data_IF_251217391552
#
_entry.id   IF_251217391552
#
_cell.length_a   1.000
_cell.length_b   1.000
_cell.length_c   1.000
_cell.angle_alpha   90.00
_cell.angle_beta   90.00
_cell.angle_gamma   90.00
#
_symmetry.space_group_name_H-M   'P 1'
#
loop_
_entity.id
_entity.type
_entity.pdbx_description
1 polymer ?
#
# COMPACT_ATOMS: atom_id res chain seq x y z
N UNK A 1 -7.79 94.89 25.41
CA UNK A 1 -7.69 93.85 25.26
C UNK A 1 -6.71 93.19 25.15
N UNK A 2 -7.36 91.92 26.09
CA UNK A 2 -6.54 90.68 26.36
C UNK A 2 -6.63 89.06 25.87
N UNK A 3 -5.49 88.74 24.91
CA UNK A 3 -5.74 87.49 24.21
C UNK A 3 -5.13 86.66 25.01
N UNK A 4 -6.41 85.86 25.17
CA UNK A 4 -6.13 83.88 26.16
C UNK A 4 -5.74 83.12 24.51
N UNK A 5 -4.36 82.65 24.56
CA UNK A 5 -3.98 81.45 24.29
C UNK A 5 -4.52 80.34 24.49
N UNK A 6 -5.10 79.36 24.13
CA UNK A 6 -5.69 78.14 24.08
C UNK A 6 -4.43 77.74 23.91
N UNK A 7 -3.58 76.61 24.66
CA UNK A 7 -2.81 75.64 24.22
C UNK A 7 -3.61 73.93 23.85
N UNK A 8 -3.44 73.63 22.88
CA UNK A 8 -3.95 72.22 23.25
C UNK A 8 -2.58 70.90 22.86
N UNK A 9 -2.60 70.21 24.15
CA UNK A 9 -1.93 69.33 24.48
C UNK A 9 -2.71 68.26 23.56
N UNK A 10 -1.75 67.91 22.42
CA UNK A 10 -1.99 66.51 21.94
C UNK A 10 -0.97 65.55 22.63
N UNK A 11 -1.69 64.47 23.56
CA UNK A 11 -1.56 63.28 24.01
C UNK A 11 -1.77 62.18 23.24
N UNK A 12 -0.06 61.97 22.53
CA UNK A 12 0.33 60.70 22.26
C UNK A 12 0.50 59.70 22.84
N UNK A 13 -0.97 58.73 22.69
CA UNK A 13 -1.14 57.66 23.18
C UNK A 13 -0.18 56.13 22.18
N UNK A 14 1.05 56.26 22.79
CA UNK A 14 1.89 55.01 22.33
C UNK A 14 0.87 53.87 22.28
N UNK A 15 1.15 52.81 21.21
CA UNK A 15 0.03 51.82 20.84
C UNK A 15 0.76 50.92 21.66
N UNK A 16 -0.34 50.14 22.12
CA UNK A 16 0.33 48.97 24.05
C UNK A 16 1.16 48.08 22.92
N UNK A 17 1.37 47.47 23.78
CA UNK A 17 2.23 45.95 22.93
C UNK A 17 1.37 45.20 22.40
N UNK A 18 1.63 45.05 21.24
CA UNK A 18 0.26 44.09 20.63
C UNK A 18 0.64 42.72 21.53
N UNK A 19 -0.63 41.94 22.02
CA UNK A 19 -0.54 40.85 22.65
C UNK A 19 0.29 39.68 21.18
N UNK A 20 1.48 39.31 22.28
CA UNK A 20 2.23 37.98 21.48
C UNK A 20 1.38 37.22 21.04
N UNK A 21 1.77 37.14 19.87
CA UNK A 21 0.67 35.98 19.36
C UNK A 21 0.89 34.54 19.90
N UNK A 22 0.42 33.88 20.51
CA UNK A 22 0.09 32.87 21.65
C UNK A 22 1.27 31.44 20.55
N UNK A 23 2.17 31.47 20.98
CA UNK A 23 3.11 29.88 20.27
C UNK A 23 1.75 28.72 19.90
N UNK A 24 2.00 28.63 18.69
CA UNK A 24 1.30 26.82 19.24
C UNK A 24 1.93 25.85 19.09
N UNK A 25 1.47 24.99 20.15
CA UNK A 25 2.15 23.84 20.17
C UNK A 25 1.59 23.27 19.51
N UNK A 26 2.93 21.60 19.59
CA UNK A 26 2.08 20.56 19.13
C UNK A 26 0.92 19.62 19.50
N UNK A 27 0.24 19.32 18.72
CA UNK A 27 -1.40 18.92 19.03
C UNK A 27 -1.68 17.65 18.47
N UNK A 28 -2.21 16.82 18.85
CA UNK A 28 -2.09 15.54 18.51
C UNK A 28 -3.35 15.58 17.45
N UNK A 29 -3.49 14.95 15.93
CA UNK A 29 -4.72 15.17 14.79
C UNK A 29 -4.19 13.98 14.10
N UNK A 30 -4.62 12.88 14.24
CA UNK A 30 -4.55 11.84 13.01
C UNK A 30 -5.63 11.81 11.99
N UNK A 31 -6.57 12.28 12.12
CA UNK A 31 -7.43 12.42 11.05
C UNK A 31 -7.33 13.65 10.22
N UNK A 32 -6.08 14.11 10.20
CA UNK A 32 -5.84 15.25 9.00
C UNK A 32 -4.93 14.81 7.99
N UNK A 33 -6.33 14.55 6.96
CA UNK A 33 -5.13 13.73 6.00
C UNK A 33 -3.98 13.62 4.83
N UNK A 34 -3.42 12.61 4.84
CA UNK A 34 -1.86 12.66 4.03
C UNK A 34 -2.51 12.62 2.66
N UNK A 35 -2.49 13.93 1.68
CA UNK A 35 -2.80 13.78 0.26
C UNK A 35 -1.69 13.26 -0.58
N UNK A 36 -0.29 14.11 -0.37
CA UNK A 36 0.59 13.95 -1.08
C UNK A 36 1.95 13.51 -0.52
N UNK A 37 2.71 12.63 -0.79
CA UNK A 37 4.29 12.77 -0.40
C UNK A 37 5.28 12.66 -1.21
N UNK A 38 6.03 13.65 -1.30
CA UNK A 38 7.20 13.83 -2.06
C UNK A 38 8.13 13.84 -1.39
N UNK A 39 8.83 12.60 -1.80
CA UNK A 39 10.45 12.05 -0.71
C UNK A 39 11.75 11.70 -1.53
N UNK A 40 12.42 12.43 -0.80
CA UNK A 40 14.02 12.60 -1.58
C UNK A 40 14.46 11.70 -0.67
N UNK A 41 15.67 11.36 -0.83
CA UNK A 41 16.36 10.50 0.21
C UNK A 41 17.78 10.71 -0.61
N UNK A 42 18.70 10.73 0.55
CA UNK A 42 20.06 10.63 0.31
C UNK A 42 20.59 9.12 0.72
N UNK A 43 20.48 8.39 0.16
CA UNK A 43 21.14 7.32 0.87
C UNK A 43 22.65 7.23 1.16
N UNK A 44 23.50 8.00 0.94
CA UNK A 44 25.10 7.48 1.61
C UNK A 44 25.08 8.39 3.15
N UNK A 45 24.23 9.86 2.88
CA UNK A 45 24.71 10.39 4.44
C UNK A 45 23.30 9.57 4.94
N UNK A 46 22.41 8.73 4.83
CA UNK A 46 21.06 8.08 5.55
C UNK A 46 20.18 9.33 5.55
N UNK A 47 19.74 10.32 4.86
CA UNK A 47 19.17 11.96 5.29
C UNK A 47 18.29 11.56 4.43
N UNK A 48 16.84 12.06 4.76
CA UNK A 48 15.67 12.24 4.19
C UNK A 48 14.56 13.77 3.93
N UNK A 49 14.30 14.03 3.06
CA UNK A 49 13.43 14.98 3.36
C UNK A 49 11.86 14.69 2.82
N UNK A 50 10.87 14.65 3.70
CA UNK A 50 9.80 13.81 3.23
C UNK A 50 8.74 15.97 3.20
N UNK A 51 8.47 15.74 1.88
CA UNK A 51 7.03 16.84 2.08
C UNK A 51 6.24 16.36 1.64
N UNK A 52 5.30 16.60 3.09
CA UNK A 52 4.10 15.88 2.64
C UNK A 52 2.69 17.28 2.52
N UNK A 53 1.92 16.80 1.67
CA UNK A 53 0.57 18.24 1.81
C UNK A 53 -0.10 17.37 2.75
N UNK A 54 -0.72 17.74 3.54
CA UNK A 54 -1.82 17.72 4.64
C UNK A 54 -3.27 18.35 3.74
N UNK A 55 -4.13 17.64 4.75
CA UNK A 55 -5.57 18.21 4.06
C UNK A 55 -6.08 19.26 4.48
N UNK A 56 -7.18 19.56 3.98
CA UNK A 56 -7.98 20.39 5.52
C UNK A 56 -8.14 20.32 6.67
N UNK A 57 -8.19 20.95 7.69
CA UNK A 57 -8.68 20.36 8.73
C UNK A 57 -9.28 21.92 9.53
N UNK A 58 -10.40 21.17 10.50
CA UNK A 58 -11.18 22.45 11.38
C UNK A 58 -10.72 22.40 12.08
N UNK A 59 -9.32 21.09 12.77
CA UNK A 59 -8.61 21.32 14.09
C UNK A 59 -7.78 21.41 14.14
N UNK A 60 -6.42 22.12 15.01
CA UNK A 60 -5.55 22.22 14.88
C UNK A 60 -4.45 20.66 14.54
N UNK A 61 -3.44 21.09 14.60
CA UNK A 61 -2.20 19.88 14.66
C UNK A 61 -2.33 18.95 13.56
N UNK A 62 -1.21 18.57 13.52
CA UNK A 62 -1.00 16.99 12.68
C UNK A 62 -0.61 16.03 13.49
N UNK A 63 -1.00 14.76 13.17
CA UNK A 63 -0.15 13.14 13.77
C UNK A 63 0.54 12.44 12.80
N UNK A 64 1.92 12.34 12.93
CA UNK A 64 2.44 11.34 11.80
C UNK A 64 2.88 10.13 12.24
N UNK A 65 2.97 9.21 11.98
CA UNK A 65 4.02 7.74 12.79
C UNK A 65 5.44 8.50 11.92
N UNK A 66 6.04 7.89 12.75
CA UNK A 66 7.85 8.07 12.12
C UNK A 66 8.76 7.57 13.57
N UNK A 67 8.64 6.43 14.10
CA UNK A 67 8.73 6.43 15.12
C UNK A 67 10.47 5.20 14.99
N UNK A 68 10.58 5.45 13.78
CA UNK A 68 12.16 4.64 13.75
C UNK A 68 13.02 6.12 12.81
N UNK A 69 12.32 7.16 13.29
CA UNK A 69 13.21 8.60 12.36
C UNK A 69 13.61 9.08 13.81
N UNK A 70 14.74 9.94 13.04
CA UNK A 70 15.12 11.11 14.09
C UNK A 70 14.95 12.32 13.20
N UNK A 71 13.89 13.19 13.72
CA UNK A 71 13.12 14.56 12.89
C UNK A 71 14.40 15.38 13.39
N UNK A 72 14.88 16.42 12.24
CA UNK A 72 15.63 17.11 12.44
C UNK A 72 15.04 18.10 12.27
N UNK A 73 14.20 18.60 11.42
CA UNK A 73 13.76 19.81 11.10
C UNK A 73 11.89 19.63 10.66
N UNK A 74 11.22 20.69 10.84
CA UNK A 74 9.91 20.62 10.34
C UNK A 74 9.77 22.18 10.16
N UNK A 75 9.40 22.33 8.72
CA UNK A 75 8.94 24.10 8.20
C UNK A 75 7.45 23.66 7.38
N UNK A 76 6.73 25.22 7.06
CA UNK A 76 5.52 25.31 6.58
C UNK A 76 6.43 26.43 5.71
N UNK A 77 6.19 26.61 4.78
CA UNK A 77 7.16 27.78 3.84
C UNK A 77 8.25 28.51 4.54
N UNK A 78 9.05 27.09 4.91
CA UNK A 78 10.50 27.88 5.25
C UNK A 78 10.51 28.13 6.76
N UNK A 79 9.72 28.42 7.12
CA UNK A 79 9.12 28.81 8.67
C UNK A 79 9.38 27.77 9.86
N UNK A 80 10.40 27.73 10.69
CA UNK A 80 10.30 26.82 11.64
C UNK A 80 8.79 26.33 12.18
N UNK A 81 8.68 24.98 12.68
CA UNK A 81 7.27 24.46 13.47
C UNK A 81 7.38 23.96 14.36
N UNK A 82 6.86 23.99 15.59
CA UNK A 82 7.15 23.41 16.84
C UNK A 82 6.76 21.42 16.65
N UNK A 83 7.24 20.13 16.76
CA UNK A 83 6.66 19.12 16.67
C UNK A 83 6.90 18.81 18.38
N UNK A 84 6.46 17.32 18.29
CA UNK A 84 6.83 16.54 19.25
C UNK A 84 7.84 15.33 18.93
N UNK A 85 9.13 15.18 20.08
CA UNK A 85 9.60 14.55 19.08
C UNK A 85 9.27 12.62 18.94
N UNK A 86 8.93 12.04 17.68
CA UNK A 86 8.50 10.52 17.82
C UNK A 86 9.18 9.82 18.83
N UNK A 87 8.57 8.39 19.44
CA UNK A 87 9.33 7.36 19.52
C UNK A 87 8.20 6.04 19.37
N UNK A 88 8.29 4.73 19.84
CA UNK A 88 7.69 3.88 19.55
C UNK A 88 6.09 3.72 19.90
N UNK A 89 6.09 4.51 20.84
CA UNK A 89 4.48 4.91 21.28
C UNK A 89 4.07 6.35 21.66
N UNK A 90 4.47 6.92 20.28
CA UNK A 90 4.57 8.38 20.48
C UNK A 90 4.25 8.77 18.94
N UNK A 91 3.31 9.79 18.78
CA UNK A 91 2.99 9.99 16.95
C UNK A 91 4.32 11.12 17.32
N UNK A 92 4.92 11.82 15.67
CA UNK A 92 5.41 12.91 15.61
C UNK A 92 3.92 14.09 15.32
N UNK A 93 3.38 14.41 16.37
CA UNK A 93 2.78 15.23 16.52
C UNK A 93 3.14 17.07 16.11
N UNK A 94 2.45 18.01 15.34
CA UNK A 94 2.75 19.26 14.69
C UNK A 94 1.95 20.33 15.06
N UNK A 95 2.77 21.58 15.19
CA UNK A 95 2.06 22.54 15.81
C UNK A 95 1.46 23.33 14.45
N UNK A 96 0.30 22.82 14.13
CA UNK A 96 -0.33 23.87 12.86
C UNK A 96 -1.45 23.94 13.10
N UNK A 97 -1.82 25.20 12.70
CA UNK A 97 -3.75 26.09 12.80
C UNK A 97 -4.36 25.01 11.97
N UNK A 98 -5.56 25.15 12.71
CA UNK A 98 -6.81 24.53 11.39
C UNK A 98 -6.59 25.28 10.48
N UNK A 99 -7.08 24.61 9.02
CA UNK A 99 -6.94 25.14 8.11
C UNK A 99 -7.85 24.74 6.96
N UNK A 100 -8.57 25.76 6.06
CA UNK A 100 -9.82 25.26 5.15
C UNK A 100 -8.65 24.73 4.09
N UNK A 101 -7.44 25.03 3.42
CA UNK A 101 -7.03 24.94 2.77
C UNK A 101 -5.85 23.79 3.08
N UNK A 102 -5.41 23.39 2.17
CA UNK A 102 -4.01 22.04 2.24
C UNK A 102 -2.96 22.92 2.88
N UNK A 103 -2.17 22.17 3.95
CA UNK A 103 -0.91 22.74 4.28
C UNK A 103 0.36 22.06 3.91
N UNK A 104 1.24 22.73 3.19
CA UNK A 104 2.70 22.16 2.44
C UNK A 104 3.34 21.98 3.67
N UNK A 105 4.07 20.76 4.24
CA UNK A 105 4.71 20.61 5.43
C UNK A 105 5.95 19.87 4.48
N UNK A 106 7.41 20.77 5.04
CA UNK A 106 8.70 19.93 4.68
C UNK A 106 9.30 19.05 6.32
N UNK A 107 9.63 17.88 6.51
CA UNK A 107 9.93 17.19 7.27
C UNK A 107 11.54 16.57 7.10
N UNK A 108 12.42 17.22 7.60
CA UNK A 108 13.95 16.83 7.34
C UNK A 108 14.31 15.68 8.15
N UNK A 109 15.12 14.47 8.38
CA UNK A 109 15.05 13.41 9.49
C UNK A 109 16.32 12.91 8.71
N UNK A 110 16.85 11.89 9.55
CA UNK A 110 17.60 10.91 9.56
C UNK A 110 16.83 9.10 9.55
N UNK A 111 17.07 8.43 8.66
CA UNK A 111 16.60 7.40 9.20
C UNK A 111 17.54 6.15 9.37
N UNK A 112 17.27 4.96 9.91
CA UNK A 112 18.47 4.16 10.25
C UNK A 112 18.14 2.93 9.50
N UNK A 113 19.07 2.05 9.56
CA UNK A 113 19.36 0.36 8.81
C UNK A 113 17.82 -0.47 10.10
N UNK A 114 17.26 -0.65 9.53
CA UNK A 114 16.73 -1.98 9.88
C UNK A 114 17.00 -2.98 9.04
N UNK A 115 17.01 -4.35 10.30
CA UNK A 115 17.02 -5.73 10.08
C UNK A 115 15.29 -6.17 10.27
N UNK A 116 15.69 -7.29 9.31
CA UNK A 116 14.48 -8.12 9.63
C UNK A 116 13.04 -7.33 9.05
N UNK A 117 13.40 -6.70 8.00
CA UNK A 117 12.02 -5.91 7.44
C UNK A 117 10.51 -5.42 7.77
N UNK A 118 11.38 -4.28 8.56
CA UNK A 118 10.46 -2.98 9.19
C UNK A 118 11.10 -1.95 8.68
N UNK A 119 11.64 -1.77 7.50
CA UNK A 119 11.90 -0.43 7.01
C UNK A 119 12.85 -0.40 5.77
N UNK A 120 14.04 0.93 6.23
CA UNK A 120 14.99 0.86 5.61
C UNK A 120 16.34 -0.21 5.46
N UNK A 121 16.76 -1.01 4.94
CA UNK A 121 17.88 -1.79 4.80
C UNK A 121 18.51 -1.73 4.15
N UNK A 122 20.20 -1.38 4.77
CA UNK A 122 21.68 -1.35 4.20
C UNK A 122 22.01 -2.54 3.25
N UNK A 123 21.55 -3.55 3.29
CA UNK A 123 21.46 -4.21 1.98
C UNK A 123 20.79 -3.76 0.85
N UNK A 124 20.33 -2.69 0.97
CA UNK A 124 19.67 -2.07 -0.59
C UNK A 124 18.59 -1.98 -1.14
N UNK A 125 17.23 -2.38 -0.38
CA UNK A 125 15.77 -2.34 -0.48
C UNK A 125 14.94 -2.37 1.03
N UNK A 126 14.12 -1.89 0.92
CA UNK A 126 12.78 -1.21 1.51
C UNK A 126 12.04 -2.00 1.89
N UNK A 127 11.53 -2.48 3.12
CA UNK A 127 10.07 -3.39 3.56
C UNK A 127 9.39 -2.71 4.33
N UNK A 128 8.28 -1.83 4.32
CA UNK A 128 7.91 -1.52 5.31
C UNK A 128 5.81 -1.63 5.52
N UNK A 129 5.38 -2.85 4.80
CA UNK A 129 4.37 -3.65 5.25
C UNK A 129 4.44 -4.05 6.34
N UNK A 130 3.21 -3.84 7.00
CA UNK A 130 2.18 -3.29 6.85
C UNK A 130 2.13 -2.11 7.90
N UNK A 131 2.80 -1.77 8.93
CA UNK A 131 2.79 -0.48 9.49
C UNK A 131 4.10 -0.20 9.89
N UNK A 132 5.00 -0.50 9.06
CA UNK A 132 6.67 -0.25 9.39
C UNK A 132 6.83 1.11 8.36
N UNK A 133 6.11 2.10 7.77
CA UNK A 133 6.17 3.35 6.86
C UNK A 133 6.68 4.24 7.42
N UNK A 134 6.33 4.29 9.00
CA UNK A 134 6.84 5.16 10.22
C UNK A 134 8.91 4.72 10.53
N UNK A 135 9.32 3.83 9.96
CA UNK A 135 10.75 3.72 10.00
C UNK A 135 11.12 4.21 8.67
N UNK A 136 10.80 4.29 7.32
CA UNK A 136 10.75 5.35 6.23
C UNK A 136 10.98 6.55 5.75
N UNK A 137 9.51 7.20 6.17
CA UNK A 137 9.07 8.37 6.24
C UNK A 137 8.05 8.66 7.16
N UNK A 138 7.61 9.63 7.51
CA UNK A 138 6.44 10.29 8.25
C UNK A 138 5.11 9.92 7.32
N UNK A 139 4.56 8.85 7.94
CA UNK A 139 3.07 8.46 7.08
C UNK A 139 2.03 8.29 8.13
N UNK A 140 0.93 7.79 7.42
CA UNK A 140 0.13 6.59 8.11
C UNK A 140 0.19 5.33 7.41
N UNK A 141 -0.10 4.59 8.68
CA UNK A 141 0.13 3.16 8.24
C UNK A 141 -1.04 2.91 7.81
N UNK A 142 -2.76 3.35 7.88
CA UNK A 142 -4.08 2.28 7.74
C UNK A 142 -4.07 2.33 6.54
N UNK A 143 -4.71 0.57 6.32
CA UNK A 143 -4.05 0.59 4.94
C UNK A 143 -5.89 1.53 3.78
N UNK A 144 -6.67 1.96 4.56
CA UNK A 144 -7.70 3.10 4.11
C UNK A 144 -6.89 3.81 3.42
N UNK A 145 -5.97 4.81 3.81
CA UNK A 145 -5.63 6.25 4.15
C UNK A 145 -4.42 5.79 2.94
N UNK A 146 -4.66 6.57 1.64
CA UNK A 146 -4.16 6.89 0.19
C UNK A 146 -3.69 8.18 0.15
N UNK A 147 -2.50 8.18 -0.08
CA UNK A 147 -1.92 9.21 -1.06
C UNK A 147 -1.15 9.04 -2.74
N UNK A 148 -0.92 10.11 -3.16
CA UNK A 148 0.03 10.01 -4.15
C UNK A 148 1.89 10.46 -3.42
N UNK A 149 2.36 9.31 -4.69
CA UNK A 149 4.00 9.59 -4.25
C UNK A 149 4.80 10.01 -5.51
N UNK A 150 6.10 10.67 -4.84
CA UNK A 150 6.94 11.52 -5.61
C UNK A 150 8.18 10.79 -4.81
N UNK A 151 9.25 10.28 -5.74
CA UNK A 151 10.22 9.48 -4.89
C UNK A 151 12.14 9.99 -5.41
N UNK A 152 12.59 10.45 -5.14
CA UNK A 152 13.86 10.41 -5.72
C UNK A 152 14.98 9.98 -4.49
N UNK A 153 16.32 9.09 -5.20
CA UNK A 153 17.04 8.74 -4.64
C UNK A 153 18.54 9.18 -4.86
N UNK A 154 19.34 10.07 -4.15
CA UNK A 154 20.58 10.32 -4.67
C UNK A 154 21.67 9.69 -3.86
N UNK A 155 23.15 9.54 -4.29
CA UNK A 155 24.14 9.01 -3.70
C UNK A 155 24.36 7.71 -3.56
N UNK A 156 23.23 7.00 -4.08
CA UNK A 156 23.15 5.38 -4.12
C UNK A 156 24.40 4.78 -4.46
N UNK A 157 24.99 3.19 -3.99
CA UNK A 157 26.05 2.60 -4.19
C UNK A 157 26.54 2.59 -5.79
N UNK A 158 27.64 2.99 -5.86
CA UNK A 158 28.45 3.02 -7.32
C UNK A 158 28.65 1.88 -8.24
N UNK A 159 28.05 2.05 -9.09
CA UNK A 159 28.15 0.53 -9.95
C UNK A 159 26.67 -0.08 -9.47
N UNK A 160 25.97 0.13 -8.65
CA UNK A 160 24.64 -0.85 -8.73
C UNK A 160 23.39 0.00 -9.24
N UNK A 161 22.24 -0.78 -9.68
CA UNK A 161 21.04 -0.20 -10.30
C UNK A 161 20.18 0.59 -9.47
N UNK A 162 19.40 1.45 -9.49
CA UNK A 162 18.45 1.39 -8.31
C UNK A 162 17.35 1.28 -9.01
N UNK A 163 16.42 0.14 -8.48
CA UNK A 163 14.99 0.45 -9.59
C UNK A 163 14.01 1.11 -8.06
N UNK A 164 13.22 1.97 -8.27
CA UNK A 164 12.41 2.89 -7.58
C UNK A 164 11.28 3.88 -8.32
N UNK A 165 9.89 3.88 -8.40
CA UNK A 165 8.84 4.51 -8.76
C UNK A 165 9.57 5.84 -8.62
N UNK A 166 9.70 7.17 -9.48
CA UNK A 166 9.72 8.39 -9.36
C UNK A 166 8.39 8.59 -9.04
N UNK A 167 6.87 8.22 -9.39
CA UNK A 167 5.96 8.59 -9.07
C UNK A 167 4.81 7.54 -8.74
N UNK A 168 4.02 7.69 -7.84
CA UNK A 168 3.02 6.80 -8.24
C UNK A 168 1.84 7.81 -7.89
N UNK A 169 1.09 7.80 -9.43
CA UNK A 169 0.16 8.65 -9.59
C UNK A 169 -0.99 8.50 -8.99
N UNK A 170 -1.16 7.57 -8.52
CA UNK A 170 -2.82 6.99 -8.03
C UNK A 170 -2.31 6.76 -6.30
N UNK A 171 -4.03 7.21 -5.26
CA UNK A 171 -3.74 7.02 -4.61
C UNK A 171 -3.27 5.19 -3.98
N UNK A 172 -2.36 5.48 -2.95
CA UNK A 172 -1.78 4.43 -2.87
C UNK A 172 -1.70 3.83 -0.98
N UNK A 173 -1.46 2.92 -0.48
CA UNK A 173 -1.01 2.87 1.18
C UNK A 173 0.26 2.98 1.26
N UNK A 174 0.53 3.72 2.34
CA UNK A 174 1.82 4.27 2.40
C UNK A 174 3.13 3.14 2.20
N UNK A 175 2.87 1.64 2.36
CA UNK A 175 3.84 0.88 2.40
C UNK A 175 4.24 0.34 0.85
N UNK A 176 3.33 1.10 0.26
CA UNK A 176 3.72 0.88 -1.42
C UNK A 176 4.79 1.39 -2.06
N UNK A 177 5.07 2.66 -1.52
CA UNK A 177 6.47 3.31 -1.32
C UNK A 177 7.77 2.79 -1.06
N UNK A 178 8.49 2.03 -2.23
CA UNK A 178 9.67 1.09 -1.55
C UNK A 178 10.69 1.37 -3.11
N UNK A 179 11.93 0.92 -2.48
CA UNK A 179 12.85 0.89 -3.60
C UNK A 179 13.88 -0.37 -3.42
N UNK A 180 14.37 -0.85 -4.29
CA UNK A 180 15.46 -1.86 -4.14
C UNK A 180 16.64 -1.09 -5.23
N UNK A 181 18.03 -1.80 -4.87
CA UNK A 181 19.43 -1.05 -5.10
C UNK A 181 20.14 -2.42 -5.35
N UNK A 182 20.65 -2.95 -6.05
CA UNK A 182 21.47 -4.02 -6.65
C UNK A 182 22.21 -4.14 -7.90
N UNK A 183 22.75 -5.50 -8.32
CA UNK A 183 23.26 -5.76 -9.37
C UNK A 183 22.36 -6.12 -10.64
N UNK A 184 21.51 -5.25 -10.54
CA UNK A 184 20.26 -5.38 -11.51
C UNK A 184 20.49 -5.27 -12.96
N UNK A 185 20.11 -6.44 -13.68
CA UNK A 185 19.75 -6.36 -15.24
C UNK A 185 18.65 -6.28 -15.23
N UNK A 186 18.08 -5.45 -16.73
CA UNK A 186 16.69 -5.44 -16.56
C UNK A 186 16.32 -6.50 -17.87
N UNK A 187 15.53 -6.79 -18.01
CA UNK A 187 14.40 -7.57 -19.44
C UNK A 187 13.54 -7.43 -19.17
N UNK A 188 13.23 -6.57 -20.30
CA UNK A 188 12.06 -6.47 -21.19
C UNK A 188 11.03 -7.20 -21.71
N UNK A 189 9.77 -7.58 -20.82
CA UNK A 189 8.90 -8.79 -20.52
C UNK A 189 8.00 -8.96 -22.14
N UNK A 190 7.56 -7.79 -22.14
CA UNK A 190 6.75 -6.93 -23.01
C UNK A 190 5.93 -5.84 -23.09
N UNK A 191 4.77 -5.94 -23.81
CA UNK A 191 3.89 -4.56 -23.40
C UNK A 191 2.57 -5.33 -24.40
N UNK A 192 1.53 -5.15 -22.85
CA UNK A 192 0.23 -5.40 -23.22
C UNK A 192 -0.60 -4.46 -23.99
N UNK A 193 -1.80 -4.92 -24.88
CA UNK A 193 -2.53 -4.32 -25.62
C UNK A 193 -3.26 -3.10 -25.05
N UNK A 194 -2.99 -3.12 -24.02
CA UNK A 194 -3.31 -1.48 -23.24
C UNK A 194 -2.36 -0.31 -23.36
N UNK A 195 -0.91 -0.95 -23.41
CA UNK A 195 0.13 -0.19 -23.34
C UNK A 195 1.03 -0.19 -22.15
N UNK A 196 0.76 -0.98 -21.41
CA UNK A 196 1.46 -1.22 -19.98
C UNK A 196 2.57 -1.86 -20.63
N UNK A 197 4.20 -1.46 -20.40
CA UNK A 197 5.38 -2.01 -20.25
C UNK A 197 5.55 -2.47 -19.50
N UNK A 198 5.93 -3.94 -19.34
CA UNK A 198 6.41 -4.96 -18.14
C UNK A 198 7.57 -5.15 -18.48
N UNK A 199 8.69 -5.30 -17.26
CA UNK A 199 10.12 -5.65 -17.36
C UNK A 199 10.05 -6.37 -15.86
N UNK A 200 11.46 -7.03 -16.12
CA UNK A 200 12.24 -7.65 -14.51
C UNK A 200 13.43 -7.45 -14.36
N UNK A 201 13.71 -7.05 -13.11
CA UNK A 201 15.02 -6.72 -12.46
C UNK A 201 15.23 -7.89 -11.82
N UNK A 202 16.72 -8.61 -12.47
CA UNK A 202 17.40 -9.84 -11.71
C UNK A 202 18.37 -9.81 -11.78
N UNK A 203 19.30 -10.18 -11.07
CA UNK A 203 20.58 -10.19 -10.94
C UNK A 203 21.32 -11.16 -12.11
N UNK A 204 22.47 -11.14 -12.80
CA UNK A 204 23.25 -12.04 -13.18
C UNK A 204 22.85 -13.64 -13.67
N UNK A 205 22.75 -14.25 -12.50
CA UNK A 205 22.83 -15.41 -11.81
C UNK A 205 20.97 -15.93 -11.94
N UNK A 206 20.47 -14.93 -12.23
CA UNK A 206 18.96 -15.21 -11.71
C UNK A 206 18.01 -15.16 -13.25
N UNK A 207 19.00 -15.13 -14.72
CA UNK A 207 18.25 -14.82 -15.54
C UNK A 207 17.37 -15.65 -16.25
N UNK A 208 17.93 -17.11 -15.93
CA UNK A 208 16.76 -18.62 -16.04
C UNK A 208 15.55 -18.29 -15.46
N UNK A 209 15.40 -18.41 -13.76
CA UNK A 209 14.57 -18.29 -13.05
C UNK A 209 13.68 -17.13 -13.14
N UNK A 210 14.10 -15.41 -13.98
CA UNK A 210 13.14 -14.40 -13.85
C UNK A 210 12.92 -14.95 -15.52
N UNK A 211 13.40 -15.40 -16.48
CA UNK A 211 12.50 -15.32 -17.66
C UNK A 211 11.27 -16.34 -17.29
N UNK A 212 11.46 -17.93 -16.39
CA UNK A 212 10.90 -18.84 -15.93
C UNK A 212 9.86 -18.27 -15.47
N UNK A 213 9.63 -17.09 -14.02
CA UNK A 213 8.50 -16.77 -13.61
C UNK A 213 7.83 -15.52 -14.17
N UNK A 214 8.40 -14.92 -15.26
CA UNK A 214 7.67 -13.64 -16.01
C UNK A 214 7.09 -14.47 -17.32
N UNK A 215 7.14 -15.54 -17.43
CA UNK A 215 6.76 -16.28 -19.07
C UNK A 215 5.12 -16.18 -19.29
N UNK A 216 4.67 -16.03 -18.99
CA UNK A 216 2.92 -15.63 -18.79
C UNK A 216 2.57 -14.53 -18.40
N UNK A 217 3.29 -13.56 -17.80
CA UNK A 217 3.29 -12.16 -16.82
C UNK A 217 2.13 -11.11 -18.22
N UNK A 218 2.87 -11.02 -19.26
CA UNK A 218 2.31 -10.10 -19.65
C UNK A 218 0.94 -10.63 -20.40
N UNK A 219 0.66 -11.94 -20.69
CA UNK A 219 -0.51 -12.31 -21.06
C UNK A 219 -1.54 -12.14 -19.51
N UNK A 220 -1.22 -13.00 -18.43
CA UNK A 220 -1.60 -12.47 -17.37
C UNK A 220 -2.72 -11.00 -17.12
N UNK A 221 -1.56 -10.12 -17.16
CA UNK A 221 -1.58 -9.04 -17.35
C UNK A 221 -2.66 -8.24 -17.48
N UNK A 222 -2.61 -8.69 -18.99
CA UNK A 222 -3.48 -7.72 -20.46
C UNK A 222 -4.74 -8.55 -20.20
N UNK A 223 -4.84 -9.94 -19.27
CA UNK A 223 -6.14 -10.33 -19.25
C UNK A 223 -6.71 -9.24 -17.93
N UNK A 224 -6.10 -9.29 -17.10
CA UNK A 224 -6.60 -8.41 -15.76
C UNK A 224 -7.12 -7.06 -16.49
N UNK A 225 -6.33 -6.46 -17.19
CA UNK A 225 -6.42 -4.98 -17.88
C UNK A 225 -7.96 -5.22 -18.59
N UNK A 226 -8.18 -6.05 -19.39
CA UNK A 226 -9.26 -6.12 -19.94
C UNK A 226 -10.15 -6.48 -19.58
N UNK A 227 -10.01 -7.51 -18.47
CA UNK A 227 -11.31 -7.75 -17.48
C UNK A 227 -11.72 -7.03 -16.54
N UNK A 228 -10.86 -6.74 -15.49
CA UNK A 228 -11.21 -5.39 -14.36
C UNK A 228 -11.43 -3.99 -14.70
N UNK A 229 -10.18 -3.77 -15.94
CA UNK A 229 -10.08 -2.14 -16.37
C UNK A 229 -8.33 -2.03 -15.81
N UNK A 230 -8.32 -0.78 -16.05
CA UNK A 230 -7.10 0.09 -16.19
C UNK A 230 -6.09 -0.13 -15.58
N UNK A 231 -5.25 -0.52 -14.89
CA UNK A 231 -4.05 -0.37 -14.35
C UNK A 231 -3.57 1.09 -13.73
N UNK A 232 -3.64 1.60 -13.10
CA UNK A 232 -3.65 2.69 -12.30
C UNK A 232 -2.40 3.52 -11.81
N UNK A 233 -1.28 2.45 -11.61
CA UNK A 233 -0.09 3.11 -11.27
C UNK A 233 0.63 3.65 -11.96
N UNK A 234 0.61 3.73 -13.48
CA UNK A 234 1.35 4.38 -14.29
C UNK A 234 1.71 3.61 -15.41
N UNK A 235 2.40 3.71 -16.63
CA UNK A 235 2.43 3.25 -17.54
C UNK A 235 3.77 2.30 -17.72
N UNK A 236 4.23 1.59 -16.74
CA UNK A 236 4.82 0.80 -16.64
C UNK A 236 4.57 -0.36 -15.22
N UNK A 237 5.07 -1.46 -15.33
CA UNK A 237 4.83 -1.87 -14.10
C UNK A 237 6.39 -3.37 -14.14
N UNK A 238 6.86 -3.64 -13.00
CA UNK A 238 7.74 -4.83 -13.01
C UNK A 238 8.22 -5.30 -11.82
N UNK A 239 8.61 -6.96 -12.03
CA UNK A 239 8.86 -7.40 -11.01
C UNK A 239 10.35 -7.28 -10.93
N UNK A 240 11.05 -6.79 -9.12
CA UNK A 240 12.22 -6.62 -9.12
C UNK A 240 12.69 -7.83 -8.15
N UNK A 241 13.98 -8.75 -8.66
CA UNK A 241 14.36 -9.57 -7.70
C UNK A 241 15.02 -9.15 -5.97
N UNK A 242 14.57 -9.37 -5.14
CA UNK A 242 15.15 -8.81 -3.68
C UNK A 242 15.34 -9.90 -2.61
N UNK A 243 16.80 -9.90 -2.36
CA UNK A 243 17.76 -10.60 -1.36
C UNK A 243 17.13 -10.59 -0.17
N UNK A 244 16.00 -10.73 0.23
CA UNK A 244 15.21 -10.57 1.88
C UNK A 244 15.59 -11.86 2.62
N UNK A 245 16.06 -12.86 2.03
CA UNK A 245 16.56 -14.02 3.31
C UNK A 245 16.05 -14.81 2.80
N UNK A 246 16.29 -16.14 3.86
CA UNK A 246 15.30 -17.37 3.74
C UNK A 246 14.20 -17.27 4.93
N UNK A 247 13.33 -17.75 4.78
CA UNK A 247 12.15 -17.89 5.56
C UNK A 247 10.43 -16.90 5.40
N UNK A 248 11.38 -15.77 4.28
CA UNK A 248 10.59 -14.24 3.98
C UNK A 248 9.37 -14.35 3.16
N UNK A 249 8.73 -13.58 2.81
CA UNK A 249 7.29 -13.82 1.99
C UNK A 249 7.67 -13.97 0.38
N UNK A 250 6.98 -14.00 -0.27
CA UNK A 250 7.37 -14.68 -1.86
C UNK A 250 7.36 -13.40 -2.89
N UNK A 251 6.46 -12.35 -2.41
CA UNK A 251 6.30 -11.09 -3.07
C UNK A 251 6.12 -10.13 -2.23
N UNK A 252 6.19 -8.74 -2.75
CA UNK A 252 5.56 -7.78 -1.73
C UNK A 252 5.06 -6.67 -3.21
N UNK A 253 4.01 -6.12 -2.80
CA UNK A 253 3.04 -5.58 -4.34
C UNK A 253 3.43 -4.10 -4.15
N UNK A 254 4.49 -3.57 -4.08
CA UNK A 254 5.08 -2.21 -3.96
C UNK A 254 5.17 -2.03 -5.63
N UNK A 255 3.85 -1.36 -5.93
CA UNK A 255 3.50 -0.74 -7.59
C UNK A 255 4.27 0.65 -7.46
N UNK A 256 4.54 0.64 -8.62
CA UNK A 256 4.90 -0.65 -10.09
C UNK A 256 6.01 -0.98 -10.12
N UNK A 257 6.79 -1.19 -9.13
CA UNK A 257 7.75 -2.53 -8.96
C UNK A 257 7.96 -3.13 -7.80
N UNK A 258 6.96 -4.23 -8.29
CA UNK A 258 7.23 -4.99 -7.12
C UNK A 258 8.22 -6.13 -6.80
N UNK A 259 8.45 -6.26 -5.63
CA UNK A 259 9.52 -7.07 -4.83
C UNK A 259 8.76 -8.28 -4.55
N UNK A 260 10.12 -9.12 -5.51
CA UNK A 260 10.50 -10.80 -5.34
C UNK A 260 11.54 -11.26 -4.51
N UNK A 261 10.90 -11.84 -3.33
CA UNK A 261 11.73 -12.42 -3.61
C UNK A 261 13.22 -13.56 -3.99
N UNK A 262 14.18 -13.26 -4.28
CA UNK A 262 15.35 -13.75 -5.02
C UNK A 262 15.08 -15.42 -5.19
N UNK A 263 14.00 -16.46 -4.26
CA UNK A 263 13.71 -17.94 -4.33
C UNK A 263 12.77 -17.93 -5.43
N UNK A 264 11.58 -16.93 -5.66
CA UNK A 264 10.45 -16.42 -5.69
C UNK A 264 10.49 -15.93 -6.76
N UNK A 265 11.16 -15.78 -7.45
CA UNK A 265 11.46 -15.13 -8.79
C UNK A 265 11.03 -15.42 -10.16
N UNK A 266 11.31 -16.92 -9.84
CA UNK A 266 10.96 -18.19 -11.28
C UNK A 266 9.93 -18.65 -10.59
N UNK A 267 8.73 -18.72 -9.84
CA UNK A 267 7.78 -18.77 -9.87
C UNK A 267 6.95 -17.54 -10.33
N UNK A 268 5.79 -18.36 -11.54
CA UNK A 268 4.61 -16.99 -11.88
C UNK A 268 3.59 -17.31 -11.14
N UNK A 269 2.94 -17.93 -10.67
CA UNK A 269 1.68 -18.09 -9.23
C UNK A 269 2.65 -16.25 -8.45
N UNK A 270 3.39 -16.19 -8.07
CA UNK A 270 4.13 -15.18 -7.44
C UNK A 270 4.22 -13.76 -7.91
N UNK A 271 4.75 -14.23 -9.00
CA UNK A 271 4.62 -13.13 -10.27
C UNK A 271 3.65 -12.27 -10.48
N UNK A 272 2.18 -13.12 -10.97
CA UNK A 272 0.96 -12.36 -11.36
C UNK A 272 0.09 -11.82 -9.61
N UNK A 273 0.40 -12.83 -8.99
CA UNK A 273 -0.07 -12.53 -7.42
C UNK A 273 0.08 -11.05 -7.21
N UNK A 274 1.68 -10.87 -7.41
CA UNK A 274 1.80 -9.51 -7.38
C UNK A 274 1.13 -8.11 -8.47
N UNK A 275 1.39 -8.95 -9.11
CA UNK A 275 0.73 -7.91 -10.22
C UNK A 275 -0.56 -7.48 -10.21
N UNK A 276 -1.84 -8.72 -9.42
CA UNK A 276 -2.85 -8.56 -9.38
C UNK A 276 -2.96 -7.45 -8.12
N UNK A 277 -2.43 -7.27 -7.73
CA UNK A 277 -2.74 -6.53 -6.56
C UNK A 277 -2.45 -4.94 -6.84
N UNK A 278 -2.26 -4.87 -8.57
CA UNK A 278 -2.72 -3.02 -8.85
C UNK A 278 -4.16 -2.95 -8.74
N UNK A 279 -4.50 -4.03 -8.68
CA UNK A 279 -6.19 -3.88 -8.90
C UNK A 279 -6.95 -4.36 -7.67
N UNK A 280 -6.55 -4.93 -6.80
CA UNK A 280 -6.97 -5.64 -5.20
C UNK A 280 -5.98 -5.48 -4.59
N UNK A 281 -6.53 -4.71 -3.40
CA UNK A 281 -5.00 -4.36 -1.99
C UNK A 281 -4.76 -2.86 -2.43
N UNK A 282 -3.82 -2.46 -3.36
CA UNK A 282 -3.45 -1.18 -4.21
C UNK A 282 -4.57 -1.06 -4.53
N UNK A 283 -4.75 -1.45 -6.47
CA UNK A 283 -5.79 -0.59 -6.63
C UNK A 283 -7.35 -0.23 -6.10
N UNK A 284 -7.46 -1.07 -4.92
CA UNK A 284 -8.64 -1.16 -4.38
C UNK A 284 -8.04 -1.35 -2.79
N UNK A 285 -8.06 -0.03 -2.17
CA UNK A 285 -7.33 -0.49 -0.69
C UNK A 285 -8.38 -1.46 0.01
N UNK A 286 -7.93 -2.16 1.12
CA UNK A 286 -8.85 -2.40 2.31
C UNK A 286 -9.05 -1.25 3.34
N UNK A 287 -10.18 -1.44 3.59
CA UNK A 287 -11.37 -0.42 4.91
C UNK A 287 -10.22 -0.19 5.96
N UNK A 288 -9.89 -1.69 6.59
CA UNK A 288 -8.90 -1.68 7.62
C UNK A 288 -8.50 -3.44 7.22
N UNK A 289 -7.58 -3.55 8.19
CA UNK A 289 -6.35 -4.98 8.23
C UNK A 289 -7.83 -6.53 8.38
N UNK A 290 -8.34 -6.36 9.28
CA UNK A 290 -9.99 -7.27 9.06
C UNK A 290 -10.41 -7.61 7.37
N UNK A 291 -10.72 -7.13 6.50
CA UNK A 291 -10.71 -7.05 5.60
C UNK A 291 -9.49 -7.91 4.78
N UNK A 292 -8.38 -8.15 5.09
CA UNK A 292 -7.41 -8.57 4.48
C UNK A 292 -7.48 -9.52 3.74
N UNK A 293 -8.83 -10.04 3.67
CA UNK A 293 -9.24 -11.48 2.26
C UNK A 293 -9.94 -11.07 1.37
N UNK A 294 -9.98 -9.42 1.38
CA UNK A 294 -10.54 -9.12 0.46
C UNK A 294 -9.19 -8.50 -0.88
N UNK A 295 -8.11 -8.46 0.12
CA UNK A 295 -6.89 -8.12 -0.61
C UNK A 295 -6.28 -9.36 -1.12
N UNK A 296 -6.03 -10.47 -0.67
CA UNK A 296 -5.35 -11.65 -0.68
C UNK A 296 -5.76 -12.30 -1.27
N UNK A 297 -6.56 -13.01 -0.42
CA UNK A 297 -7.89 -13.99 -0.79
C UNK A 297 -8.65 -13.98 -2.23
N UNK A 298 -8.50 -12.50 -3.15
CA UNK A 298 -9.30 -11.73 -4.16
C UNK A 298 -7.89 -11.72 -5.05
N UNK A 299 -6.86 -11.53 -4.65
CA UNK A 299 -5.39 -12.04 -5.55
C UNK A 299 -4.70 -13.39 -5.75
N UNK A 300 -5.11 -13.95 -5.13
CA UNK A 300 -4.63 -15.51 -5.15
C UNK A 300 -5.95 -15.83 -6.12
N UNK A 301 -7.05 -15.80 -6.18
CA UNK A 301 -7.82 -16.32 -7.05
C UNK A 301 -7.87 -15.23 -8.35
N UNK A 302 -7.52 -14.12 -8.31
CA UNK A 302 -7.24 -13.88 -9.77
C UNK A 302 -5.89 -14.29 -10.37
N UNK A 303 -4.74 -14.11 -9.38
CA UNK A 303 -3.62 -14.94 -10.27
C UNK A 303 -4.07 -16.73 -10.75
N UNK A 304 -4.50 -17.12 -9.75
CA UNK A 304 -4.88 -18.58 -10.76
C UNK A 304 -5.87 -18.56 -12.07
N UNK A 305 -6.79 -17.49 -11.84
CA UNK A 305 -8.02 -17.53 -12.68
C UNK A 305 -7.44 -17.00 -13.92
N UNK A 306 -6.20 -16.02 -14.05
CA UNK A 306 -5.50 -15.96 -15.24
C UNK A 306 -5.00 -16.46 -15.56
N UNK A 307 -4.26 -16.84 -15.00
CA UNK A 307 -2.97 -18.51 -15.53
C UNK A 307 -4.23 -19.57 -15.99
N UNK A 308 -5.22 -20.18 -15.53
CA UNK A 308 -6.39 -20.93 -15.91
C UNK A 308 -6.52 -19.89 -17.61
N UNK A 309 -6.83 -19.26 -17.68
CA UNK A 309 -7.23 -18.41 -19.21
C UNK A 309 -6.14 -18.58 -19.72
N UNK A 310 -4.65 -18.11 -19.48
CA UNK A 310 -3.74 -18.22 -20.20
C UNK A 310 -2.68 -18.58 -20.58
N UNK A 311 -2.60 -19.88 -19.44
CA UNK A 311 -1.83 -21.02 -19.65
C UNK A 311 -2.31 -22.01 -18.74
N UNK A 312 -3.51 -22.90 -19.21
CA UNK A 312 -3.74 -23.78 -18.56
C UNK A 312 -3.50 -24.89 -17.93
N UNK A 313 -2.23 -25.57 -18.09
CA UNK A 313 -1.12 -26.03 -17.28
C UNK A 313 -0.71 -25.84 -16.35
N UNK A 314 -0.29 -24.65 -16.16
CA UNK A 314 0.24 -23.57 -15.07
C UNK A 314 -0.92 -23.25 -14.00
N UNK A 315 -2.28 -22.51 -14.52
CA UNK A 315 -3.28 -22.29 -13.76
C UNK A 315 -4.00 -23.50 -12.76
N UNK A 316 -3.95 -25.11 -13.30
CA UNK A 316 -4.02 -26.15 -12.80
C UNK A 316 -3.06 -26.74 -11.81
N UNK A 317 -1.70 -26.09 -11.70
CA UNK A 317 -0.37 -26.22 -11.23
C UNK A 317 -0.98 -25.62 -9.73
N UNK A 318 -1.37 -24.32 -9.84
CA UNK A 318 -1.85 -23.08 -8.54
C UNK A 318 -2.46 -23.48 -8.34
N UNK A 319 -3.73 -24.21 -8.63
CA UNK A 319 -4.73 -25.10 -7.93
C UNK A 319 -4.53 -25.98 -6.89
N UNK A 320 -3.59 -26.61 -7.60
CA UNK A 320 -3.02 -28.15 -6.39
C UNK A 320 -2.03 -27.63 -5.54
N UNK A 321 -1.44 -26.67 -5.73
CA UNK A 321 -0.57 -25.54 -4.80
C UNK A 321 -1.23 -25.64 -3.76
N UNK A 322 -2.54 -24.50 -4.01
CA UNK A 322 -3.52 -24.01 -3.06
C UNK A 322 -4.44 -25.03 -2.74
N UNK A 323 -4.48 -26.45 -2.84
CA UNK A 323 -5.15 -27.23 -2.19
C UNK A 323 -4.06 -28.09 -1.11
N UNK A 324 -2.97 -28.25 -1.57
CA UNK A 324 -1.20 -28.74 -0.72
C UNK A 324 -1.67 -27.47 0.42
N UNK A 325 -1.91 -26.21 0.08
CA UNK A 325 -2.00 -24.91 1.46
C UNK A 325 -3.02 -25.10 2.52
N UNK A 326 -4.24 -25.28 1.83
CA UNK A 326 -5.77 -25.50 2.28
C UNK A 326 -5.26 -26.70 3.60
N UNK A 327 -4.67 -27.82 2.89
CA UNK A 327 -5.01 -28.95 3.53
C UNK A 327 -3.92 -29.38 4.68
N UNK A 328 -3.22 -27.88 4.96
CA UNK A 328 -2.09 -27.50 5.60
C UNK A 328 -2.37 -26.64 6.47
N UNK A 329 -3.72 -25.92 6.41
CA UNK A 329 -4.41 -25.06 7.28
C UNK A 329 -4.69 -25.43 8.68
N UNK A 330 -5.15 -24.72 9.55
CA UNK A 330 -5.76 -24.92 10.82
C UNK A 330 -6.92 -24.13 10.43
N UNK A 331 -8.46 -24.81 11.39
CA UNK A 331 -9.51 -24.26 11.12
C UNK A 331 -9.48 -23.51 11.60
N UNK A 332 -8.68 -23.01 12.74
CA UNK A 332 -9.04 -21.72 13.69
C UNK A 332 -8.22 -20.74 13.36
N UNK A 333 -7.44 -20.48 12.18
CA UNK A 333 -7.06 -19.45 11.54
C UNK A 333 -7.95 -18.62 11.03
N UNK A 334 -7.63 -17.06 11.37
CA UNK A 334 -8.47 -16.02 11.19
C UNK A 334 -8.46 -16.26 9.57
N UNK A 335 -9.55 -15.45 9.35
CA UNK A 335 -9.71 -15.25 7.91
C UNK A 335 -10.12 -13.96 7.38
N UNK A 336 -12.16 -13.98 8.21
CA UNK A 336 -12.34 -12.44 8.09
C UNK A 336 -13.49 -12.10 9.21
N UNK A 337 -12.65 -11.41 10.04
CA UNK A 337 -13.38 -10.69 11.36
C UNK A 337 -14.57 -10.05 11.34
N UNK A 338 -14.67 -9.94 10.35
CA UNK A 338 -16.66 -8.88 9.79
C UNK A 338 -16.32 -7.43 10.59
N UNK A 339 -15.85 -6.88 11.31
CA UNK A 339 -15.32 -5.28 11.97
C UNK A 339 -14.46 -5.32 12.15
N UNK A 340 -14.25 -4.15 11.88
CA UNK A 340 -13.05 -3.16 12.02
C UNK A 340 -12.96 -2.58 13.35
N UNK A 341 -11.37 -2.72 13.58
CA UNK A 341 -10.92 -2.19 15.08
C UNK A 341 -10.86 -3.93 16.24
N UNK A 342 -11.22 -4.93 15.93
CA UNK A 342 -10.90 -6.17 16.44
C UNK A 342 -9.66 -6.81 16.54
N UNK A 343 -8.64 -7.13 15.34
CA UNK A 343 -7.63 -7.03 15.71
C UNK A 343 -6.54 -6.21 16.02
N UNK A 344 -5.51 -6.92 16.30
CA UNK A 344 -4.24 -6.12 17.06
C UNK A 344 -3.10 -6.79 16.47
N UNK A 345 -3.24 -5.59 15.11
CA UNK A 345 -1.88 -6.21 13.39
C UNK A 345 -1.05 -6.96 14.66
N UNK A 346 0.26 -6.55 15.76
CA UNK A 346 0.86 -7.00 16.04
C UNK A 346 1.00 -8.10 16.59
N UNK A 347 0.09 -8.69 17.35
CA UNK A 347 -0.54 -9.68 18.44
C UNK A 347 -1.27 -10.67 17.37
N UNK A 348 -2.32 -10.52 16.61
CA UNK A 348 -3.06 -11.33 16.07
C UNK A 348 -2.90 -11.85 14.63
N UNK A 349 -2.90 -13.27 14.51
CA UNK A 349 -2.69 -14.12 13.37
C UNK A 349 -3.00 -13.69 12.24
N UNK A 350 -3.59 -12.63 11.77
CA UNK A 350 -4.26 -12.19 10.27
C UNK A 350 -3.31 -12.79 9.14
N UNK A 351 -2.31 -12.30 9.75
CA UNK A 351 -1.15 -12.60 8.45
C UNK A 351 -0.71 -13.73 8.13
N UNK A 352 -1.52 -15.28 8.08
CA UNK A 352 -1.00 -16.26 7.58
C UNK A 352 -1.32 -16.84 6.32
N UNK A 353 -1.33 -17.97 5.71
CA UNK A 353 -1.67 -18.27 4.47
C UNK A 353 -3.46 -18.77 4.57
N UNK A 354 -4.26 -18.44 5.70
CA UNK A 354 -5.48 -19.04 5.85
C UNK A 354 -6.18 -17.40 4.77
N UNK A 355 -6.41 -16.15 4.87
CA UNK A 355 -6.69 -15.47 4.27
C UNK A 355 -6.87 -15.93 2.85
N UNK A 356 -5.40 -16.09 2.73
CA UNK A 356 -5.45 -16.31 1.14
C UNK A 356 -5.91 -17.07 0.21
N UNK A 357 -5.27 -18.83 1.01
CA UNK A 357 -6.11 -19.89 0.04
C UNK A 357 -7.51 -20.05 0.30
N UNK A 358 -7.99 -19.44 1.47
CA UNK A 358 -9.75 -19.89 2.15
C UNK A 358 -10.12 -18.85 1.30
N UNK A 359 -9.61 -17.35 0.82
CA UNK A 359 -10.34 -16.02 -0.07
C UNK A 359 -10.53 -16.82 -1.53
N UNK A 360 -9.35 -17.29 -1.80
CA UNK A 360 -9.32 -18.05 -3.34
C UNK A 360 -10.17 -19.00 -3.41
N UNK A 361 -10.48 -19.67 -2.79
CA UNK A 361 -11.18 -20.87 -2.77
C UNK A 361 -12.96 -20.25 -2.35
N UNK A 362 -13.12 -19.44 -1.71
CA UNK A 362 -14.17 -18.56 -1.54
C UNK A 362 -14.69 -18.30 -2.79
N UNK A 363 -13.87 -17.61 -3.82
CA UNK A 363 -14.05 -17.21 -4.89
C UNK A 363 -14.24 -18.02 -6.12
N UNK A 364 -13.42 -19.38 -6.22
CA UNK A 364 -13.69 -20.20 -6.71
C UNK A 364 -14.86 -21.08 -6.51
N UNK A 365 -15.56 -20.89 -5.43
CA UNK A 365 -16.63 -22.11 -5.05
C UNK A 365 -17.92 -20.76 -5.79
N UNK A 366 -17.61 -19.71 -5.61
CA UNK A 366 -18.90 -18.81 -6.42
C UNK A 366 -18.73 -19.12 -8.06
N UNK A 367 -17.40 -18.95 -8.94
CA UNK A 367 -17.74 -19.41 -9.98
C UNK A 367 -17.74 -20.56 -10.10
N UNK A 368 -17.73 -21.71 -9.56
CA UNK A 368 -17.66 -23.15 -10.12
C UNK A 368 -19.74 -23.28 -9.15
N UNK A 369 -20.21 -23.00 -8.95
CA UNK A 369 -21.37 -22.64 -8.83
C UNK A 369 -22.23 -22.26 -9.92
N UNK A 370 -23.45 -23.38 -11.14
CA UNK A 370 -23.67 -23.72 -11.61
C UNK A 370 -24.61 -22.23 -12.88
N UNK A 371 -25.17 -21.65 -11.55
CA UNK A 371 -26.10 -20.20 -11.39
C UNK A 371 -24.93 -19.11 -11.74
N UNK A 372 -24.44 -19.17 -11.54
CA UNK A 372 -23.05 -17.91 -11.55
C UNK A 372 -22.20 -18.32 -12.43
N UNK A 373 -21.30 -18.86 -12.32
CA UNK A 373 -19.51 -19.32 -13.85
C UNK A 373 -18.59 -18.30 -13.62
N UNK A 374 -17.77 -18.63 -13.90
CA UNK A 374 -16.56 -17.57 -13.49
C UNK A 374 -16.70 -16.31 -14.64
N UNK A 375 -16.91 -16.66 -15.83
CA UNK A 375 -17.86 -15.43 -16.18
C UNK A 375 -18.41 -14.13 -15.83
N UNK A 376 -19.65 -14.42 -14.98
CA UNK A 376 -20.57 -13.66 -14.65
C UNK A 376 -18.95 -13.46 -13.17
N UNK A 377 -19.02 -14.01 -12.13
CA UNK A 377 -17.70 -13.89 -11.35
C UNK A 377 -17.01 -12.41 -11.68
N UNK A 378 -16.22 -12.94 -12.93
CA UNK A 378 -15.30 -11.88 -13.34
C UNK A 378 -16.10 -10.46 -14.30
N UNK A 379 -17.85 -10.56 -14.58
CA UNK A 379 -18.24 -8.99 -14.35
C UNK A 379 -18.36 -8.71 -13.10
N UNK A 380 -18.46 -9.01 -11.60
CA UNK A 380 -18.74 -8.75 -10.56
C UNK A 380 -17.43 -8.12 -10.02
N UNK A 381 -16.06 -8.97 -10.37
CA UNK A 381 -15.62 -8.25 -9.93
C UNK A 381 -14.88 -6.90 -10.64
N UNK A 382 -15.07 -6.78 -12.09
CA UNK A 382 -14.82 -5.85 -12.64
C UNK A 382 -15.91 -4.72 -12.39
N UNK A 383 -17.41 -4.75 -12.03
CA UNK A 383 -17.95 -3.24 -10.96
C UNK A 383 -17.73 -3.42 -10.00
N UNK A 384 -16.94 -4.43 -8.82
CA UNK A 384 -16.64 -3.59 -8.16
C UNK A 384 -15.08 -2.69 -8.27
N UNK A 385 -13.84 -3.30 -8.90
CA UNK A 385 -12.93 -2.62 -9.44
C UNK A 385 -13.45 -0.82 -9.91
N UNK A 386 -14.55 -1.23 -10.57
CA UNK A 386 -14.89 0.65 -11.29
C UNK A 386 -15.67 1.12 -10.40
N UNK A 387 -16.24 0.54 -9.43
CA UNK A 387 -16.73 1.53 -7.95
C UNK A 387 -16.01 1.40 -6.76
N UNK A 388 -14.95 1.25 -7.00
CA UNK A 388 -14.15 1.60 -5.88
C UNK A 388 -12.43 1.50 -6.20
N UNK A 389 -11.95 1.47 -7.20
CA UNK A 389 -10.49 1.83 -7.37
C UNK A 389 -10.26 3.50 -7.37
N UNK A 390 -9.15 2.97 -6.27
CA UNK A 390 -8.19 3.93 -5.98
C UNK A 390 -9.06 5.11 -4.29
N UNK A 391 -10.16 3.94 -4.36
CA UNK A 391 -10.24 4.51 -2.79
C UNK A 391 -9.90 2.97 -2.32
N UNK A 392 -11.04 2.69 -0.74
CA UNK A 392 -11.07 2.10 0.53
C UNK A 392 -12.15 0.83 0.09
N UNK A 393 -12.79 -0.74 0.47
CA UNK A 393 -13.94 -1.24 0.54
C UNK A 393 -13.41 -2.34 1.20
N UNK A 394 -14.82 -2.80 1.70
CA UNK A 394 -14.75 -3.96 3.26
C UNK A 394 -15.39 -4.98 1.90
N UNK A 395 -14.68 -6.30 2.55
CA UNK A 395 -15.39 -7.53 1.99
C UNK A 395 -17.02 -8.02 2.10
N UNK A 396 -17.66 -7.07 2.98
CA UNK A 396 -19.06 -7.14 2.81
C UNK A 396 -19.39 -6.16 1.47
N UNK A 397 -18.64 -5.28 1.16
CA UNK A 397 -18.93 -4.70 0.07
C UNK A 397 -18.49 -5.90 -1.13
N UNK A 398 -18.17 -6.03 -0.77
CA UNK A 398 -17.34 -7.38 -2.59
C UNK A 398 -18.48 -8.17 -2.18
N UNK A 399 -19.15 -8.46 -1.15
CA UNK A 399 -20.22 -9.48 -0.77
C UNK A 399 -22.11 -9.42 -2.01
N UNK A 400 -22.12 -7.65 -1.24
CA UNK A 400 -23.33 -6.90 -1.88
C UNK A 400 -22.68 -7.10 -3.45
N UNK A 401 -21.83 -6.80 -3.99
CA UNK A 401 -21.56 -6.26 -5.51
C UNK A 401 -21.62 -7.79 -6.34
N UNK A 402 -21.13 -9.14 -5.51
CA UNK A 402 -21.46 -10.56 -6.15
C UNK A 402 -23.31 -10.98 -6.68
N UNK A 403 -23.81 -10.30 -5.17
CA UNK A 403 -25.25 -10.49 -5.29
C UNK A 403 -26.10 -9.68 -6.18
N UNK A 404 -25.55 -8.38 -6.26
CA UNK A 404 -26.25 -7.34 -7.05
C UNK A 404 -25.76 -7.48 -8.43
N UNK A 405 -24.88 -8.23 -9.15
CA UNK A 405 -24.11 -8.61 -10.51
C UNK A 405 -24.84 -10.03 -10.70
N UNK A 406 -24.68 -10.87 -10.22
CA UNK A 406 -24.57 -12.17 -10.41
C UNK A 406 -26.30 -12.75 -10.04
N UNK A 407 -26.70 -11.80 -8.96
CA UNK A 407 -28.10 -12.18 -8.59
C UNK A 407 -28.08 -13.49 -7.62
N UNK A 408 -27.05 -14.36 -7.21
CA UNK A 408 -26.67 -15.22 -6.52
C UNK A 408 -25.89 -14.61 -5.04
N UNK A 409 -27.08 -14.96 -3.67
CA UNK A 409 -26.26 -14.90 -2.72
C UNK A 409 -25.22 -15.39 -1.74
N UNK A 410 -24.33 -14.81 -1.73
CA UNK A 410 -23.20 -15.70 -1.20
C UNK A 410 -22.63 -15.41 -0.15
N UNK A 411 -23.74 -14.64 1.12
CA UNK A 411 -23.79 -14.92 2.43
C UNK A 411 -23.08 -16.60 2.73
N UNK A 412 -24.35 -17.60 2.65
CA UNK A 412 -23.31 -19.07 3.06
C UNK A 412 -22.19 -19.39 2.83
N UNK A 413 -21.75 -18.79 1.77
CA UNK A 413 -20.52 -19.29 0.96
C UNK A 413 -19.64 -18.76 1.83
N UNK A 414 -19.59 -17.59 2.07
CA UNK A 414 -18.51 -16.65 3.03
C UNK A 414 -18.90 -17.07 4.30
N UNK A 415 -19.75 -17.55 4.76
CA UNK A 415 -19.88 -18.65 6.15
C UNK A 415 -18.86 -19.45 6.97
N UNK A 416 -18.88 -19.87 5.33
CA UNK A 416 -18.43 -21.84 5.14
C UNK A 416 -16.80 -21.26 4.84
N UNK A 417 -16.60 -20.48 3.52
CA UNK A 417 -15.38 -20.13 3.50
C UNK A 417 -14.31 -19.28 4.82
N UNK A 418 -15.24 -18.42 4.69
CA UNK A 418 -14.16 -17.01 5.47
C UNK A 418 -14.39 -16.67 6.72
N UNK A 419 -15.67 -17.67 7.20
CA UNK A 419 -15.77 -17.18 8.60
C UNK A 419 -16.05 -18.27 9.75
N UNK A 420 -16.30 -19.79 8.73
CA UNK A 420 -15.94 -20.64 9.88
C UNK A 420 -14.45 -20.82 10.60
N UNK A 421 -14.38 -21.74 11.68
CA UNK A 421 -13.14 -22.55 12.08
C UNK A 421 -13.08 -23.92 11.63
N UNK A 422 -14.17 -24.40 11.04
CA UNK A 422 -13.90 -25.67 10.22
C UNK A 422 -13.41 -25.22 8.63
N UNK A 423 -12.48 -26.18 8.32
CA UNK A 423 -11.51 -26.24 7.39
C UNK A 423 -12.84 -27.25 6.58
N UNK A 424 -13.09 -26.16 5.65
CA UNK A 424 -14.09 -26.69 4.33
C UNK A 424 -13.35 -27.37 3.35
N UNK A 425 -13.89 -28.53 2.35
CA UNK A 425 -13.65 -29.07 1.36
C UNK A 425 -14.18 -28.24 0.13
N UNK A 426 -13.08 -28.29 -0.61
CA UNK A 426 -13.22 -27.55 -1.88
C UNK A 426 -14.53 -28.33 -2.83
N UNK A 427 -15.46 -27.59 -2.75
CA UNK A 427 -16.66 -27.97 -3.49
C UNK A 427 -17.22 -26.10 -3.99
N UNK A 428 -18.16 -26.33 -5.24
CA UNK A 428 -19.20 -25.34 -4.96
C UNK A 428 -19.81 -24.47 -4.46
N UNK A 429 -20.16 -23.17 -3.99
CA UNK A 429 -20.95 -22.34 -3.37
C UNK A 429 -22.56 -23.32 -3.76
N UNK A 430 -23.30 -23.07 -2.66
CA UNK A 430 -24.51 -24.02 -2.59
C UNK A 430 -25.36 -22.80 -2.93
#
# INVERSE_FOLDING_TARGET
MRWSGLVFVVACSSPGPTPDAAVLQPTANASREVVDTALAVDYAAMTSVATITLGPSDAPGASLEAAGLMIDAVTVDGAPVLFTPPSATQTLDLALPASADPTVVAIAYHWMDHEGFQGISSKGYTLDWPYYCGNVFPCHSQPSDGTTFSLSLANTPAGKTAVFPATIPSQAPAYQLAWSIDDYTQLDVGTTAAGTAISVWYRPTEMAAATTGTQHLVAAFDWLETTLGPYRFGPHYGSVSVKWGPGQFGGMEHHPFVHIGSSAIGDEDTNVHEAAHGWFGDGIRIECWEDFVLSEGTVDYLAARSLDVVAPSVGASVWATYANELAALKGTDLVWPQSCGTIDVLKDKLFTNAPYVRGAYFYKGVADNPNVGAAKLDEALAAFYAAHAGGSAKMSDMLATIHDVTGYDPTACAQTWLTSTTLPTPAPCP
#
